data_IF_812910623633
#
_entry.id   IF_812910623633
#
_cell.length_a   1.000
_cell.length_b   1.000
_cell.length_c   1.000
_cell.angle_alpha   90.00
_cell.angle_beta   90.00
_cell.angle_gamma   90.00
#
_symmetry.space_group_name_H-M   'P 1'
#
loop_
_entity.id
_entity.type
_entity.pdbx_description
1 polymer ?
#
# COMPACT_ATOMS: atom_id res chain seq x y z
N UNK A 1 20.93 -10.85 23.32
CA UNK A 1 21.49 -9.23 22.57
C UNK A 1 20.33 -8.53 22.75
N UNK A 2 20.87 -8.04 24.11
CA UNK A 2 19.38 -7.15 24.80
C UNK A 2 19.76 -5.32 24.16
N UNK A 3 18.50 -5.30 23.09
CA UNK A 3 17.96 -3.99 22.83
C UNK A 3 17.27 -2.93 23.61
N UNK A 4 17.56 -1.84 23.81
CA UNK A 4 16.59 -1.38 24.59
C UNK A 4 15.30 -0.97 24.00
N UNK A 5 14.13 -0.89 24.54
CA UNK A 5 13.00 -0.89 23.77
C UNK A 5 12.57 -0.01 22.89
N UNK A 6 13.52 1.21 23.03
CA UNK A 6 13.55 2.43 22.03
C UNK A 6 14.27 2.13 21.24
N UNK A 7 15.51 1.32 20.92
CA UNK A 7 16.01 0.95 19.87
C UNK A 7 15.37 0.06 19.01
N UNK A 8 14.69 -1.45 19.56
CA UNK A 8 13.98 -2.21 18.65
C UNK A 8 12.74 -0.97 18.21
N UNK A 9 11.92 -0.13 18.87
CA UNK A 9 10.45 0.40 18.19
C UNK A 9 11.62 1.30 16.92
N UNK A 10 12.70 1.61 17.44
CA UNK A 10 13.20 2.30 16.03
C UNK A 10 13.39 1.67 15.07
N UNK A 11 14.16 0.42 15.28
CA UNK A 11 14.35 -0.31 14.39
C UNK A 11 13.39 -0.72 13.63
N UNK A 12 12.14 -1.23 14.08
CA UNK A 12 10.69 -1.60 13.39
C UNK A 12 10.27 -0.58 12.66
N UNK A 13 10.62 0.91 13.26
CA UNK A 13 10.16 1.91 11.83
C UNK A 13 11.02 1.92 10.72
N UNK A 14 12.32 2.02 11.00
CA UNK A 14 12.94 1.79 9.58
C UNK A 14 13.00 0.35 8.73
N UNK A 15 12.82 -0.55 9.37
CA UNK A 15 12.82 -1.95 8.76
C UNK A 15 11.09 -1.42 7.82
N UNK A 16 10.48 -1.12 8.45
CA UNK A 16 9.06 -0.81 7.42
C UNK A 16 8.70 0.14 6.47
N UNK A 17 10.07 1.32 6.41
CA UNK A 17 10.19 2.27 5.63
C UNK A 17 11.02 1.84 3.92
N UNK A 18 11.97 0.97 4.81
CA UNK A 18 12.73 -0.05 3.82
C UNK A 18 11.96 -0.85 2.82
N UNK A 19 11.19 -1.95 3.32
CA UNK A 19 10.51 -2.35 2.97
C UNK A 19 9.43 -2.12 2.34
N UNK A 20 8.49 -0.40 2.51
CA UNK A 20 7.30 -0.03 1.44
C UNK A 20 8.44 0.96 0.88
N UNK A 21 9.83 1.37 0.58
CA UNK A 21 10.39 2.02 0.27
C UNK A 21 9.80 2.75 -1.73
N UNK A 22 9.54 1.94 -2.25
CA UNK A 22 8.91 1.65 -3.91
C UNK A 22 7.68 2.55 -3.51
N UNK A 23 6.64 2.74 -2.15
CA UNK A 23 5.89 3.22 -2.49
C UNK A 23 5.72 4.76 -1.71
N UNK A 24 6.67 4.33 -1.02
CA UNK A 24 7.17 5.93 0.23
C UNK A 24 7.70 6.90 -0.60
N UNK A 25 8.88 6.46 -1.25
CA UNK A 25 9.63 7.72 -2.00
C UNK A 25 8.74 9.01 -2.61
N UNK A 26 8.92 9.75 -2.79
CA UNK A 26 8.41 11.07 -3.17
C UNK A 26 7.19 11.25 -2.35
N UNK A 27 6.76 10.88 -1.61
CA UNK A 27 5.45 11.06 -1.21
C UNK A 27 5.47 11.55 0.71
N UNK A 28 4.45 12.67 0.81
CA UNK A 28 4.58 12.61 2.40
C UNK A 28 3.62 11.43 2.91
N UNK A 29 4.33 11.01 3.97
CA UNK A 29 3.26 9.98 4.93
C UNK A 29 3.33 10.57 6.29
N UNK A 30 2.61 9.77 7.09
CA UNK A 30 2.51 9.57 8.37
C UNK A 30 2.40 8.24 9.29
N UNK A 31 3.38 8.41 10.18
CA UNK A 31 3.88 7.32 11.32
C UNK A 31 3.28 6.91 12.19
N UNK A 32 2.53 5.99 12.26
CA UNK A 32 1.44 6.36 13.84
C UNK A 32 2.30 4.98 14.88
N UNK A 33 2.58 5.33 15.95
CA UNK A 33 3.45 5.05 16.69
C UNK A 33 2.46 4.41 18.73
N UNK A 34 3.08 3.79 18.89
CA UNK A 34 2.34 3.34 20.89
C UNK A 34 3.51 3.79 21.22
N UNK A 35 4.47 4.21 20.39
CA UNK A 35 5.92 4.67 21.62
C UNK A 35 6.39 5.78 21.90
N UNK A 36 6.01 6.80 22.49
CA UNK A 36 5.80 8.30 23.30
C UNK A 36 7.50 8.77 22.98
N UNK A 37 8.48 7.90 23.46
CA UNK A 37 9.55 9.00 23.29
C UNK A 37 10.00 8.88 21.87
N UNK A 38 9.55 8.15 20.73
CA UNK A 38 9.54 8.52 19.53
C UNK A 38 9.25 9.56 19.00
N UNK A 39 8.35 10.22 19.88
CA UNK A 39 7.91 11.64 19.50
C UNK A 39 9.21 12.45 18.81
N UNK A 40 10.00 12.85 19.91
CA UNK A 40 10.91 14.02 19.53
C UNK A 40 12.04 13.27 18.62
N UNK A 41 12.17 12.04 17.96
CA UNK A 41 12.72 11.62 17.19
C UNK A 41 13.58 12.32 16.18
N UNK A 42 12.89 13.36 15.84
CA UNK A 42 12.90 14.56 14.42
C UNK A 42 13.61 15.75 15.40
N UNK A 43 13.54 16.20 16.67
CA UNK A 43 14.06 16.95 17.73
C UNK A 43 15.58 16.44 18.29
N UNK A 44 16.37 16.00 17.66
CA UNK A 44 18.11 16.22 18.07
C UNK A 44 18.59 15.92 19.27
N UNK A 45 18.13 15.29 20.13
CA UNK A 45 18.30 14.73 21.32
C UNK A 45 19.18 13.37 20.99
N UNK A 46 20.19 13.69 21.61
CA UNK A 46 21.54 12.34 21.33
C UNK A 46 20.93 11.81 21.85
N UNK A 47 20.60 10.63 20.09
CA UNK A 47 20.39 9.16 20.02
C UNK A 47 21.83 8.90 20.12
N UNK A 48 21.70 7.02 20.40
CA UNK A 48 23.23 6.57 20.13
C UNK A 48 23.43 6.44 18.88
N UNK A 49 24.83 6.04 18.87
CA UNK A 49 25.11 6.47 17.28
C UNK A 49 24.33 5.60 16.23
N UNK A 50 23.99 4.46 16.70
CA UNK A 50 23.17 3.48 15.38
C UNK A 50 21.75 4.60 15.27
N UNK A 51 21.60 5.07 15.80
CA UNK A 51 20.03 5.52 16.16
C UNK A 51 20.41 7.07 15.12
N UNK A 52 21.62 7.90 15.06
CA UNK A 52 21.84 8.96 13.98
C UNK A 52 22.20 8.26 12.82
N UNK A 53 22.83 7.28 12.70
CA UNK A 53 23.12 6.29 11.37
C UNK A 53 21.71 6.01 10.57
N UNK A 54 20.65 5.97 11.21
CA UNK A 54 19.48 5.61 10.95
C UNK A 54 18.47 6.81 10.85
N UNK A 55 18.70 7.79 11.67
CA UNK A 55 17.99 9.60 11.08
C UNK A 55 18.62 9.72 10.09
N UNK A 56 19.75 9.62 9.91
CA UNK A 56 20.19 10.23 8.26
C UNK A 56 19.60 9.13 7.42
N UNK A 57 19.66 8.25 7.17
CA UNK A 57 18.13 7.14 6.29
C UNK A 57 16.92 7.79 6.22
N UNK A 58 16.98 7.94 7.06
CA UNK A 58 15.74 8.78 7.28
C UNK A 58 15.37 10.20 6.72
N UNK A 59 16.46 11.14 6.74
CA UNK A 59 16.20 12.59 6.31
C UNK A 59 15.59 12.64 4.66
N UNK A 60 16.03 11.49 3.89
CA UNK A 60 15.40 11.20 2.51
C UNK A 60 13.67 11.20 2.41
N UNK A 61 13.02 10.84 3.71
CA UNK A 61 11.52 11.08 3.53
C UNK A 61 11.22 11.71 4.29
N UNK A 62 9.92 12.61 3.75
CA UNK A 62 9.12 13.05 4.51
C UNK A 62 7.91 12.70 5.09
N UNK A 63 8.04 12.63 6.72
CA UNK A 63 7.21 11.74 7.15
C UNK A 63 6.86 12.81 8.63
N UNK A 64 5.52 12.47 9.45
CA UNK A 64 5.45 12.89 10.45
C UNK A 64 5.02 11.98 11.35
N UNK A 65 5.97 11.80 12.92
CA UNK A 65 5.24 10.90 13.63
C UNK A 65 3.88 11.38 14.32
N UNK A 66 3.28 10.68 15.12
CA UNK A 66 2.12 10.72 15.27
C UNK A 66 1.78 9.55 16.33
N UNK A 67 1.61 9.98 17.76
CA UNK A 67 1.62 8.73 19.04
C UNK A 67 0.00 8.57 18.64
N UNK A 68 -0.21 6.96 18.72
CA UNK A 68 -1.24 6.37 18.92
C UNK A 68 -1.55 5.90 20.02
N UNK A 69 -2.16 5.63 21.27
CA UNK A 69 -2.72 4.81 21.85
C UNK A 69 -2.29 3.15 21.29
N UNK A 70 -2.05 2.66 22.49
CA UNK A 70 -1.89 1.20 21.95
C UNK A 70 -2.96 -0.13 21.48
N UNK A 71 -3.63 0.59 22.51
CA UNK A 71 -5.36 -0.47 22.29
C UNK A 71 -5.79 0.00 21.01
N UNK A 72 -5.20 1.29 20.04
CA UNK A 72 -5.64 1.42 18.98
C UNK A 72 -4.67 1.06 17.89
N UNK A 73 -3.25 0.64 18.04
CA UNK A 73 -2.13 -0.08 17.36
C UNK A 73 -2.51 -1.66 17.15
N UNK A 74 -3.73 -2.43 17.34
CA UNK A 74 -3.93 -3.53 16.95
C UNK A 74 -3.04 -4.08 15.84
N UNK A 75 -3.51 -3.48 15.06
CA UNK A 75 -2.79 -4.28 13.44
C UNK A 75 -1.14 -4.33 13.88
N UNK A 76 -0.61 -3.55 14.08
CA UNK A 76 0.65 -3.92 14.30
C UNK A 76 1.63 -4.13 15.08
N UNK A 77 0.36 -4.16 16.72
CA UNK A 77 0.78 -5.19 17.62
C UNK A 77 0.54 -6.47 17.35
N UNK A 78 -0.49 -6.91 16.57
CA UNK A 78 -0.71 -8.27 16.18
C UNK A 78 0.19 -8.92 15.47
N UNK A 79 0.90 -7.63 14.21
CA UNK A 79 1.77 -8.16 13.29
C UNK A 79 3.57 -8.03 13.37
N UNK A 80 3.07 -8.21 14.89
CA UNK A 80 4.94 -7.71 15.44
C UNK A 80 4.92 -9.12 16.71
N UNK A 81 3.55 -9.52 16.84
CA UNK A 81 3.61 -10.59 17.53
C UNK A 81 3.43 -11.96 17.22
N UNK A 82 2.87 -11.99 16.01
CA UNK A 82 2.88 -13.28 15.11
C UNK A 82 3.39 -13.06 14.19
N UNK A 83 5.06 -13.29 14.03
CA UNK A 83 5.94 -13.59 12.81
C UNK A 83 5.34 -14.90 12.18
N UNK A 84 5.18 -14.38 10.97
CA UNK A 84 4.84 -15.95 9.73
C UNK A 84 5.74 -16.59 9.54
N UNK A 85 6.36 -17.85 10.27
CA UNK A 85 7.03 -18.70 10.30
C UNK A 85 6.58 -19.26 8.60
N UNK A 86 7.50 -19.06 7.75
CA UNK A 86 7.76 -19.38 6.37
C UNK A 86 6.83 -18.15 5.57
N UNK A 87 7.24 -17.20 5.32
CA UNK A 87 6.93 -16.87 3.89
C UNK A 87 7.79 -17.50 3.13
N UNK A 88 7.62 -18.60 2.47
CA UNK A 88 8.50 -18.98 1.14
C UNK A 88 8.69 -18.42 0.53
N UNK A 89 10.12 -17.71 -0.21
CA UNK A 89 10.56 -16.38 -1.04
C UNK A 89 10.10 -17.59 -2.47
N UNK A 90 8.76 -17.76 -2.58
CA UNK A 90 8.41 -17.49 -3.90
C UNK A 90 7.90 -16.18 -4.42
N UNK A 91 9.05 -15.64 -4.87
CA UNK A 91 8.64 -14.71 -6.19
C UNK A 91 7.61 -15.12 -7.19
N UNK A 92 6.47 -14.06 -7.52
CA UNK A 92 5.26 -14.26 -8.23
C UNK A 92 4.20 -15.66 -7.59
N UNK A 93 3.52 -15.15 -6.56
CA UNK A 93 2.31 -15.39 -6.33
C UNK A 93 1.04 -14.92 -6.25
N UNK A 94 0.46 -14.34 -6.95
CA UNK A 94 -0.65 -13.55 -7.05
C UNK A 94 -1.86 -14.12 -5.76
N UNK A 95 -1.90 -14.42 -4.59
CA UNK A 95 -3.20 -14.59 -4.01
C UNK A 95 -4.23 -13.82 -4.28
N UNK A 96 -4.91 -14.49 -5.19
CA UNK A 96 -6.92 -13.76 -4.38
C UNK A 96 -7.44 -14.36 -3.50
N UNK A 97 -7.44 -12.83 -2.48
CA UNK A 97 -7.74 -13.24 -1.15
C UNK A 97 -9.42 -13.79 -0.98
N UNK A 98 -9.82 -14.78 -0.88
CA UNK A 98 -10.47 -15.52 -0.75
C UNK A 98 -11.35 -15.04 0.35
N UNK A 99 -12.14 -13.70 0.24
CA UNK A 99 -12.96 -13.45 1.33
C UNK A 99 -14.27 -14.41 1.32
N UNK A 100 -14.35 -15.27 2.69
CA UNK A 100 -15.26 -15.91 2.70
C UNK A 100 -16.65 -15.79 2.36
N UNK A 101 -16.60 -15.25 0.92
CA UNK A 101 -18.13 -15.02 0.43
C UNK A 101 -18.45 -16.11 0.26
N UNK A 102 -19.72 -16.68 1.06
CA UNK A 102 -20.35 -18.13 0.69
C UNK A 102 -20.56 -18.27 -0.81
N UNK A 103 -20.28 -19.48 -1.38
CA UNK A 103 -20.55 -19.92 -2.88
C UNK A 103 -21.51 -18.89 -3.58
N UNK A 104 -22.79 -19.11 -2.69
CA UNK A 104 -24.08 -18.61 -3.33
C UNK A 104 -24.40 -17.15 -3.12
N UNK A 105 -23.11 -16.23 -2.82
CA UNK A 105 -23.17 -14.92 -3.27
C UNK A 105 -22.88 -14.60 -4.34
N UNK A 106 -21.65 -15.57 -5.31
CA UNK A 106 -20.92 -15.31 -6.07
C UNK A 106 -21.76 -15.67 -7.25
N UNK A 107 -22.68 -16.74 -7.14
CA UNK A 107 -23.50 -17.42 -8.24
C UNK A 107 -24.50 -16.69 -8.68
N UNK A 108 -24.81 -15.60 -7.64
CA UNK A 108 -26.24 -14.78 -7.77
C UNK A 108 -25.44 -13.54 -8.53
N UNK A 109 -24.27 -12.90 -7.67
CA UNK A 109 -23.54 -11.99 -8.85
C UNK A 109 -23.08 -12.16 -10.46
N UNK A 110 -22.17 -13.39 -10.73
CA UNK A 110 -22.23 -13.48 -12.13
C UNK A 110 -23.24 -13.13 -13.05
N UNK A 111 -24.04 -13.62 -13.63
CA UNK A 111 -25.11 -13.17 -14.06
C UNK A 111 -25.21 -11.49 -14.25
N UNK A 112 -25.03 -10.85 -13.15
CA UNK A 112 -25.24 -9.38 -13.23
C UNK A 112 -23.69 -8.36 -13.96
N UNK A 113 -23.17 -9.00 -13.55
CA UNK A 113 -21.48 -8.25 -13.80
C UNK A 113 -21.54 -8.87 -15.48
N UNK A 114 -22.01 -10.15 -15.49
CA UNK A 114 -21.65 -10.30 -17.05
C UNK A 114 -22.66 -9.96 -18.34
N UNK A 115 -23.99 -9.15 -17.73
CA UNK A 115 -24.60 -8.23 -18.30
C UNK A 115 -24.33 -7.04 -18.33
N UNK A 116 -23.54 -6.34 -17.60
CA UNK A 116 -23.22 -4.83 -17.73
C UNK A 116 -21.91 -4.93 -18.72
N UNK A 117 -20.71 -5.89 -19.14
CA UNK A 117 -20.02 -5.99 -19.41
C UNK A 117 -20.50 -5.92 -20.67
N UNK A 118 -20.81 -6.85 -20.77
CA UNK A 118 -21.53 -6.88 -22.69
C UNK A 118 -21.91 -5.82 -23.10
N UNK A 119 -23.42 -5.20 -22.13
CA UNK A 119 -23.75 -3.60 -22.61
C UNK A 119 -22.64 -2.64 -22.77
N UNK A 120 -21.65 -2.41 -21.91
CA UNK A 120 -20.46 -1.73 -21.87
C UNK A 120 -19.97 -1.49 -23.51
N UNK A 121 -19.10 -2.86 -23.44
CA UNK A 121 -18.66 -2.99 -25.09
C UNK A 121 -19.35 -3.26 -26.41
N UNK A 122 -21.03 -3.47 -26.19
CA UNK A 122 -21.53 -2.69 -27.14
C UNK A 122 -21.75 -1.71 -27.68
N UNK A 123 -22.28 -0.81 -26.51
CA UNK A 123 -22.06 0.97 -26.44
C UNK A 123 -20.58 1.44 -27.13
N UNK A 124 -19.18 1.09 -26.61
CA UNK A 124 -18.37 1.39 -26.72
C UNK A 124 -17.87 1.15 -28.30
N UNK A 125 -18.40 -0.32 -29.05
CA UNK A 125 -18.17 -0.59 -30.26
C UNK A 125 -19.11 0.10 -31.31
N UNK A 126 -20.09 0.47 -31.19
CA UNK A 126 -20.81 1.46 -31.84
C UNK A 126 -20.39 2.87 -31.59
N UNK A 127 -19.85 3.63 -30.73
CA UNK A 127 -19.16 4.20 -30.72
C UNK A 127 -18.35 4.59 -31.51
N UNK A 128 -17.59 3.23 -31.61
CA UNK A 128 -16.04 3.44 -32.31
C UNK A 128 -16.44 2.79 -34.02
N UNK A 129 -17.32 2.44 -34.08
CA UNK A 129 -17.85 2.54 -35.81
C UNK A 129 -18.50 3.76 -36.52
N UNK A 130 -19.46 4.91 -35.50
CA UNK A 130 -19.34 5.98 -35.40
C UNK A 130 -18.20 6.82 -35.93
N UNK A 131 -17.20 6.52 -34.99
CA UNK A 131 -15.89 7.43 -35.25
C UNK A 131 -15.58 7.19 -36.78
N UNK A 132 -14.96 5.90 -37.18
CA UNK A 132 -14.46 5.43 -38.14
C UNK A 132 -15.41 5.61 -39.61
N UNK A 133 -16.58 5.73 -39.58
CA UNK A 133 -17.60 6.07 -40.91
C UNK A 133 -17.02 7.91 -40.54
N UNK A 134 -17.21 8.60 -39.82
CA UNK A 134 -16.61 10.23 -39.68
C UNK A 134 -15.67 10.41 -40.18
N UNK A 135 -14.58 9.77 -39.75
CA UNK A 135 -12.83 9.63 -40.31
C UNK A 135 -13.19 9.54 -41.69
N UNK A 136 -13.93 8.52 -42.11
CA UNK A 136 -13.89 8.06 -43.57
C UNK A 136 -14.56 9.05 -44.59
N UNK A 137 -15.42 9.98 -44.14
CA UNK A 137 -16.35 10.69 -44.41
C UNK A 137 -15.81 11.92 -44.95
N UNK A 138 -14.96 12.54 -43.80
CA UNK A 138 -13.20 13.57 -43.70
C UNK A 138 -12.53 13.37 -44.89
N UNK A 139 -12.12 12.37 -45.32
CA UNK A 139 -11.04 12.14 -45.72
C UNK A 139 -11.26 11.84 -47.77
N UNK A 140 -12.58 12.24 -47.86
CA UNK A 140 -13.33 12.24 -48.78
C UNK A 140 -13.51 14.13 -49.19
N UNK A 141 -13.29 14.62 -48.62
CA UNK A 141 -13.73 16.05 -48.51
C UNK A 141 -12.34 16.72 -48.77
N UNK A 142 -11.31 16.68 -48.86
CA UNK A 142 -10.31 17.48 -49.09
C UNK A 142 -9.00 16.68 -49.99
N UNK A 143 -10.26 16.84 -51.36
CA UNK A 143 -9.62 16.60 -53.03
C UNK A 143 -10.48 17.26 -53.80
#
# INVERSE_FOLDING_TARGET
MNWPATEQECYAIIFAIEKWHKYLDGRSFIIETDHKPLLPFNMKKQLNSKCERWRLKLQQYQFTIRYIKGKHNTVADYLSRSPVDNASNDEDDYVPTKSRATQTEYDTIKPVIASVVTRAQAKQQQQNERNDRRLNDRSCNEQ
#
